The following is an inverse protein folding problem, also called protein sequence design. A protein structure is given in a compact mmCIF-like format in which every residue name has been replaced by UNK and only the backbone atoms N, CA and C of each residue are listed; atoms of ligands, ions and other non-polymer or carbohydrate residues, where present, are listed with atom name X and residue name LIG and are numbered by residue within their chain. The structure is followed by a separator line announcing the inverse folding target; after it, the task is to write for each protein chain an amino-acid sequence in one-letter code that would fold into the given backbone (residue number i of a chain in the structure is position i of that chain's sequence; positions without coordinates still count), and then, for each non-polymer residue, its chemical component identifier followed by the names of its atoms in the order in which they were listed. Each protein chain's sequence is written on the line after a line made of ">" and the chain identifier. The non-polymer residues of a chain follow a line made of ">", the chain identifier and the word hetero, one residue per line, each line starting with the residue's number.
data_IF_383144560818
#
_entry.id   IF_383144560818
#
_cell.length_a   1.000
_cell.length_b   1.000
_cell.length_c   1.000
_cell.angle_alpha   90.00
_cell.angle_beta   90.00
_cell.angle_gamma   90.00
#
_symmetry.space_group_name_H-M   'P 1'
#
loop_
_entity.id
_entity.type
_entity.pdbx_description
1 polymer ?
#
# COMPACT_ATOMS: atom_id res chain seq x y z
N UNK A 1 -9.92 19.84 6.80
CA UNK A 1 -11.13 18.70 6.67
C UNK A 1 -10.65 17.31 6.76
N UNK A 2 -11.30 16.75 7.62
CA UNK A 2 -10.67 15.68 8.17
C UNK A 2 -11.35 14.52 7.34
N UNK A 3 -10.63 13.68 6.31
CA UNK A 3 -10.94 12.59 5.72
C UNK A 3 -11.53 11.45 6.06
N UNK A 4 -12.28 10.56 5.13
CA UNK A 4 -13.36 9.57 5.67
C UNK A 4 -12.21 8.56 5.75
N UNK A 5 -11.38 8.42 5.09
CA UNK A 5 -10.50 7.01 5.07
C UNK A 5 -9.16 7.50 6.08
N UNK A 6 -8.32 6.38 6.52
CA UNK A 6 -7.75 5.72 8.10
C UNK A 6 -6.68 5.34 6.98
N UNK A 7 -7.14 4.51 6.23
CA UNK A 7 -5.98 4.24 5.51
C UNK A 7 -6.07 3.99 4.18
N UNK A 8 -4.47 3.53 3.36
CA UNK A 8 -4.30 4.35 2.15
C UNK A 8 -3.27 3.24 1.59
N UNK A 9 -3.24 2.73 -0.25
CA UNK A 9 -2.08 1.88 -0.94
C UNK A 9 -2.71 1.26 -1.91
N UNK A 10 -1.42 1.42 -2.44
CA UNK A 10 -1.47 1.07 -4.23
C UNK A 10 -0.85 -0.34 -4.41
N UNK A 11 -1.65 -0.84 -5.81
CA UNK A 11 -1.03 -1.66 -6.84
C UNK A 11 -0.87 -1.40 -8.07
N UNK A 12 -0.09 -2.48 -8.65
CA UNK A 12 0.11 -2.04 -10.18
C UNK A 12 0.29 -3.56 -10.81
N UNK A 13 -0.02 -3.67 -11.53
CA UNK A 13 0.14 -5.13 -12.60
C UNK A 13 0.54 -4.67 -13.93
N UNK A 14 1.64 -4.96 -14.89
CA UNK A 14 1.99 -4.81 -15.91
C UNK A 14 1.56 -6.26 -17.00
N UNK A 15 1.03 -5.95 -17.86
CA UNK A 15 1.06 -6.98 -18.87
C UNK A 15 2.25 -7.60 -19.53
N UNK A 16 2.01 -8.75 -19.97
CA UNK A 16 3.48 -9.87 -20.28
C UNK A 16 4.17 -8.63 -21.25
N UNK A 17 3.86 -8.11 -22.56
CA UNK A 17 4.49 -7.38 -23.48
C UNK A 17 5.27 -6.19 -22.53
N UNK A 18 4.95 -5.82 -21.59
CA UNK A 18 5.90 -5.01 -20.99
C UNK A 18 7.08 -5.00 -19.73
N UNK A 19 7.37 -4.14 -18.92
CA UNK A 19 8.29 -4.31 -18.38
C UNK A 19 8.03 -3.69 -17.18
N UNK A 20 9.03 -4.67 -15.40
CA UNK A 20 8.16 -4.09 -14.28
C UNK A 20 8.40 -2.91 -13.93
N UNK A 21 9.28 -1.59 -14.66
CA UNK A 21 9.50 -0.56 -14.35
C UNK A 21 8.50 0.56 -15.00
N UNK A 22 7.68 -0.06 -16.21
CA UNK A 22 6.27 0.69 -16.25
C UNK A 22 5.26 0.49 -15.07
N UNK A 23 5.36 -0.24 -14.60
CA UNK A 23 4.25 -0.48 -12.89
C UNK A 23 5.06 0.30 -11.98
N UNK A 24 6.48 0.25 -11.69
CA UNK A 24 6.84 0.71 -10.97
C UNK A 24 6.66 2.58 -11.25
N UNK A 25 7.35 2.75 -12.33
CA UNK A 25 7.33 4.06 -12.75
C UNK A 25 6.02 5.37 -13.02
N UNK A 26 5.11 4.19 -12.96
CA UNK A 26 3.87 4.89 -12.71
C UNK A 26 3.41 4.90 -11.58
N UNK A 27 3.64 3.70 -10.40
CA UNK A 27 3.26 3.67 -8.73
C UNK A 27 4.09 4.73 -8.19
N UNK A 28 5.61 4.85 -8.63
CA UNK A 28 6.73 5.46 -7.53
C UNK A 28 6.71 6.88 -7.80
N UNK A 29 6.45 7.84 -8.46
CA UNK A 29 6.57 8.56 -8.77
C UNK A 29 5.93 9.74 -7.96
N UNK A 30 6.48 10.89 -7.63
CA UNK A 30 5.30 11.75 -6.57
C UNK A 30 4.15 12.11 -7.63
N UNK A 31 4.42 12.59 -8.84
CA UNK A 31 3.29 12.73 -9.41
C UNK A 31 2.05 12.19 -9.53
N UNK A 32 2.00 10.98 -9.50
CA UNK A 32 1.21 9.94 -9.09
C UNK A 32 0.60 9.92 -7.68
N UNK A 33 1.70 9.76 -6.97
CA UNK A 33 1.28 9.30 -5.43
C UNK A 33 1.11 10.18 -4.23
N UNK A 34 1.46 11.81 -4.79
CA UNK A 34 1.00 12.88 -4.24
C UNK A 34 -0.49 13.43 -4.42
N UNK A 35 -0.73 13.03 -5.57
CA UNK A 35 -2.14 12.85 -5.79
C UNK A 35 -3.57 12.38 -4.91
N UNK A 36 -3.03 11.48 -4.60
CA UNK A 36 -3.88 10.66 -3.96
C UNK A 36 -3.54 11.03 -2.07
N UNK A 37 -2.51 11.30 -1.96
CA UNK A 37 -2.20 12.06 -0.68
C UNK A 37 -2.40 12.97 -0.39
N UNK A 38 -2.54 14.21 -1.15
CA UNK A 38 -3.18 15.32 -1.08
C UNK A 38 -4.95 15.23 -0.79
N UNK A 39 -5.66 14.43 -2.01
CA UNK A 39 -6.74 13.92 -2.19
C UNK A 39 -7.07 13.17 -0.54
N UNK A 40 -6.28 12.86 0.20
CA UNK A 40 -6.81 12.12 1.52
C UNK A 40 -5.93 12.64 2.81
N UNK A 41 -5.37 13.87 2.22
CA UNK A 41 -4.63 14.88 3.62
C UNK A 41 -3.75 14.06 4.40
N UNK A 42 -2.93 12.92 4.03
CA UNK A 42 -2.50 11.67 4.15
C UNK A 42 -0.67 12.44 4.33
N UNK A 43 -0.42 12.13 5.18
CA UNK A 43 1.31 12.23 5.75
C UNK A 43 2.06 10.98 5.62
N UNK A 44 1.82 9.59 5.47
CA UNK A 44 2.60 8.54 5.50
C UNK A 44 2.59 8.27 3.72
N UNK A 45 3.71 7.49 3.42
CA UNK A 45 3.96 7.06 2.02
C UNK A 45 2.52 5.80 1.82
N UNK A 46 2.60 5.95 0.48
CA UNK A 46 1.56 4.75 0.38
C UNK A 46 2.09 3.25 0.25
N UNK A 47 1.88 2.80 1.01
CA UNK A 47 2.25 0.81 0.61
C UNK A 47 1.91 0.43 -0.59
N UNK A 48 2.74 -0.61 -1.08
CA UNK A 48 2.91 -0.68 -2.60
C UNK A 48 2.61 -2.66 -2.77
N UNK A 49 2.48 -2.93 -3.95
CA UNK A 49 2.62 -3.90 -4.85
C UNK A 49 2.82 -3.76 -6.38
N UNK A 50 4.13 -4.14 -7.33
CA UNK A 50 4.13 -3.85 -8.52
C UNK A 50 4.58 -5.44 -8.63
N UNK A 51 3.85 -5.81 -9.64
CA UNK A 51 4.44 -7.44 -10.73
C UNK A 51 3.72 -6.96 -12.22
N UNK A 52 4.26 -8.27 -12.83
CA UNK A 52 4.44 -8.14 -14.04
C UNK A 52 3.67 -9.29 -14.35
N UNK A 53 2.41 -9.41 -14.86
CA UNK A 53 1.60 -10.73 -15.02
C UNK A 53 0.60 -10.50 -16.42
N UNK A 54 0.10 -11.55 -16.95
CA UNK A 54 -1.02 -11.66 -17.46
C UNK A 54 -2.24 -11.27 -16.93
N UNK A 55 -3.73 -11.53 -17.64
CA UNK A 55 -4.98 -11.72 -17.07
C UNK A 55 -4.89 -12.26 -16.24
N UNK A 56 -6.04 -11.86 -15.51
CA UNK A 56 -6.21 -12.47 -13.98
C UNK A 56 -5.45 -12.52 -12.77
N UNK A 57 -4.28 -11.98 -13.03
CA UNK A 57 -3.15 -11.91 -12.24
C UNK A 57 -3.63 -11.56 -10.91
N UNK A 58 -3.64 -12.19 -9.18
CA UNK A 58 -3.62 -11.62 -8.28
C UNK A 58 -3.39 -10.39 -8.27
N UNK A 59 -4.09 -9.21 -7.75
CA UNK A 59 -3.78 -8.21 -7.35
C UNK A 59 -3.96 -8.16 -5.66
N UNK A 60 -2.53 -7.64 -5.10
CA UNK A 60 -2.72 -7.39 -3.36
C UNK A 60 -2.80 -6.13 -3.61
N UNK A 61 -3.27 -5.27 -2.73
CA UNK A 61 -2.91 -3.76 -2.20
C UNK A 61 -2.89 -3.99 -0.85
N UNK A 62 -1.84 -3.77 -0.57
CA UNK A 62 -1.25 -3.33 1.24
C UNK A 62 -1.92 -2.24 1.49
N UNK A 63 -2.36 -1.82 2.65
CA UNK A 63 -3.00 -1.03 3.05
C UNK A 63 -2.15 -0.47 4.81
N UNK A 64 -1.59 0.58 4.64
CA UNK A 64 -1.42 1.29 6.01
C UNK A 64 -1.86 2.57 6.75
N UNK A 65 -2.34 2.63 7.86
CA UNK A 65 -2.43 3.85 8.46
C UNK A 65 -1.81 5.39 7.58
N UNK A 66 -3.02 6.27 7.26
CA UNK A 66 -2.74 7.16 6.33
C UNK A 66 -1.86 8.82 6.93
N UNK A 67 -1.39 8.24 8.09
CA UNK A 67 -1.13 9.39 9.23
C UNK A 67 0.72 8.96 9.78
N UNK A 68 0.38 7.08 10.08
CA UNK A 68 1.07 6.97 11.00
C UNK A 68 1.84 5.28 10.65
N UNK A 69 2.73 5.37 9.81
CA UNK A 69 2.83 4.14 9.10
C UNK A 69 3.14 3.18 9.97
N UNK A 70 3.66 3.12 11.54
CA UNK A 70 3.71 2.55 12.80
C UNK A 70 2.36 1.82 13.17
N UNK A 71 1.29 2.35 12.70
CA UNK A 71 0.30 1.38 13.86
C UNK A 71 -0.73 0.82 13.06
N UNK A 72 -0.06 -0.80 13.77
CA UNK A 72 0.00 -2.01 13.24
C UNK A 72 -1.34 -2.35 13.01
N UNK A 73 -2.33 -1.24 13.58
CA UNK A 73 -3.74 -2.30 13.75
C UNK A 73 -4.56 -1.38 12.74
N UNK A 74 -3.78 -1.38 11.85
CA UNK A 74 -4.43 -0.84 10.55
C UNK A 74 -3.41 -1.78 9.26
N UNK A 75 -2.62 -2.26 9.21
CA UNK A 75 -2.01 -3.15 8.24
C UNK A 75 -2.95 -4.04 7.70
N UNK A 76 -3.55 -4.02 6.59
CA UNK A 76 -4.31 -5.06 5.98
C UNK A 76 -4.11 -5.02 4.16
N UNK A 77 -4.21 -6.21 3.99
CA UNK A 77 -4.43 -6.53 2.11
C UNK A 77 -5.93 -6.56 1.65
N UNK A 78 -6.12 -5.65 0.64
CA UNK A 78 -7.15 -6.14 -0.26
C UNK A 78 -6.88 -7.06 -1.07
N UNK A 79 -7.33 -8.29 -1.28
CA UNK A 79 -6.95 -9.14 -2.24
C UNK A 79 -8.45 -9.14 -3.88
N UNK A 80 -8.33 -9.28 -4.77
CA UNK A 80 -8.80 -9.45 -6.34
C UNK A 80 -7.49 -9.59 -7.68
N UNK A 81 -9.00 -9.91 -8.41
CA UNK A 81 -8.30 -9.96 -9.69
C UNK A 81 -9.55 -9.93 -10.59
N UNK A 82 -8.75 -9.39 -11.79
CA UNK A 82 -9.65 -8.57 -12.70
C UNK A 82 -9.35 -9.96 -14.02
N UNK A 83 -10.57 -10.22 -14.49
CA UNK A 83 -10.55 -11.90 -15.17
C UNK A 83 -9.80 -11.67 -16.50
N UNK A 84 -9.91 -10.52 -17.11
CA UNK A 84 -9.74 -10.38 -18.87
C UNK A 84 -8.92 -9.35 -18.38
N UNK A 85 -8.07 -8.92 -17.54
CA UNK A 85 -6.90 -7.58 -17.53
C UNK A 85 -6.21 -8.05 -16.25
N UNK A 86 -4.35 -7.21 -16.70
CA UNK A 86 -4.48 -6.82 -17.98
C UNK A 86 -4.16 -7.43 -19.40
N UNK A 87 -4.53 -7.21 -20.47
CA UNK A 87 -4.07 -7.80 -21.89
C UNK A 87 -2.61 -7.65 -21.68
N UNK A 88 -1.70 -8.34 -22.58
CA UNK A 88 -0.23 -7.91 -22.84
C UNK A 88 0.16 -6.94 -23.14
N UNK A 89 -0.26 -5.90 -23.60
CA UNK A 89 0.01 -4.56 -23.47
C UNK A 89 -0.64 -3.27 -22.89
N UNK A 90 -1.54 -3.68 -21.24
CA UNK A 90 -2.36 -3.32 -20.60
C UNK A 90 -1.51 -2.84 -19.09
N UNK A 91 -1.95 -2.06 -18.54
CA UNK A 91 -1.62 -1.68 -17.47
C UNK A 91 -2.86 -1.60 -16.20
N UNK A 92 -2.97 -2.35 -15.04
CA UNK A 92 -3.44 -1.81 -14.01
C UNK A 92 -2.92 -0.75 -13.28
N UNK A 93 -3.54 0.23 -12.95
CA UNK A 93 -3.03 0.98 -11.73
C UNK A 93 -4.22 0.93 -10.44
N UNK A 94 -4.10 0.52 -9.32
CA UNK A 94 -4.94 0.66 -7.92
C UNK A 94 -4.60 1.41 -7.17
N UNK A 95 -5.74 2.03 -6.74
CA UNK A 95 -5.66 2.80 -5.29
C UNK A 95 -6.72 2.24 -4.38
N UNK A 96 -6.12 1.52 -3.02
CA UNK A 96 -6.77 0.67 -1.96
C UNK A 96 -7.03 2.47 -0.70
N UNK A 97 -8.48 2.01 -0.60
CA UNK A 97 -8.29 2.97 0.85
C UNK A 97 -9.71 2.18 1.64
N UNK A 98 -9.81 2.23 3.32
CA UNK A 98 -10.49 2.22 3.98
C UNK A 98 -10.89 3.02 4.94
N UNK A 99 -11.97 3.30 5.44
CA UNK A 99 -12.29 3.66 7.09
C UNK A 99 -12.34 3.59 8.45
N UNK A 100 -11.17 2.65 8.63
CA UNK A 100 -10.98 2.10 10.08
C UNK A 100 -9.90 1.09 9.77
N UNK A 101 -8.99 0.47 10.64
CA UNK A 101 -8.56 -0.46 10.96
C UNK A 101 -9.09 -1.65 11.03
N UNK A 102 -7.83 -2.89 11.79
CA UNK A 102 -8.95 -4.45 11.65
C UNK A 102 -9.80 -4.39 12.10
N UNK A 103 -11.18 -5.55 12.31
CA UNK A 103 -11.52 -5.47 13.02
C UNK A 103 -11.53 -5.90 14.69
N UNK A 104 -11.06 -6.78 14.40
CA UNK A 104 -10.43 -7.83 15.73
C UNK A 104 -8.83 -7.63 15.88
N UNK A 105 -8.54 -6.43 15.68
CA UNK A 105 -6.77 -6.54 16.34
C UNK A 105 -6.74 -6.56 17.63
N UNK A 106 -5.41 -7.47 17.63
CA UNK A 106 -5.08 -7.82 18.90
C UNK A 106 -3.48 -8.63 19.00
N UNK A 107 -3.15 -7.36 18.25
CA UNK A 107 -1.71 -8.33 18.42
C UNK A 107 -0.53 -7.13 19.00
N UNK A 108 -0.97 -6.22 19.73
CA UNK A 108 -0.22 -4.97 20.07
C UNK A 108 -0.10 -4.38 19.66
N UNK A 109 0.90 -3.12 20.08
CA UNK A 109 1.40 -1.60 19.03
C UNK A 109 2.90 -1.79 18.62
N UNK A 110 3.28 -0.91 17.48
CA UNK A 110 4.26 -1.08 17.28
C UNK A 110 5.67 -0.60 18.39
N UNK A 111 5.19 0.37 19.15
CA UNK A 111 5.94 1.57 20.10
C UNK A 111 6.29 0.60 21.04
N UNK A 112 5.19 -0.25 21.61
CA UNK A 112 5.50 -0.84 23.09
C UNK A 112 6.61 -1.83 22.52
N UNK A 113 6.83 -2.84 21.57
CA UNK A 113 7.63 -3.96 21.26
C UNK A 113 9.15 -3.64 20.87
N UNK A 114 9.06 -1.84 19.90
CA UNK A 114 9.97 -1.54 20.54
C UNK A 114 10.90 -0.88 21.77
N UNK A 115 9.94 -0.19 22.50
CA UNK A 115 10.17 -0.02 24.16
C UNK A 115 10.97 -1.35 24.63
N UNK A 116 10.03 -2.37 24.69
CA UNK A 116 10.07 -3.61 24.92
C UNK A 116 11.72 -4.71 24.72
N UNK A 117 12.15 -4.15 23.38
CA UNK A 117 13.11 -4.68 22.93
C UNK A 117 14.18 -3.97 23.43
N UNK A 118 14.24 -2.41 23.34
CA UNK A 118 14.96 -1.70 23.85
C UNK A 118 15.63 -1.04 22.57
N UNK A 119 15.01 -0.55 21.51
CA UNK A 119 15.11 -0.25 20.25
C UNK A 119 14.76 1.18 20.08
N UNK A 120 15.03 1.32 19.01
CA UNK A 120 14.83 2.96 18.50
C UNK A 120 14.07 3.22 17.81
N UNK A 121 13.19 4.40 17.43
CA UNK A 121 12.50 4.21 16.73
C UNK A 121 12.89 4.73 15.26
N UNK A 122 13.70 5.26 15.06
CA UNK A 122 14.19 5.97 13.65
C UNK A 122 15.24 4.26 13.07
N UNK A 123 15.72 3.83 14.06
CA UNK A 123 16.53 2.17 13.80
C UNK A 123 16.14 1.07 14.49
N UNK A 124 14.52 0.68 13.95
CA UNK A 124 14.36 -0.65 14.98
C UNK A 124 15.06 -1.91 14.90
N UNK A 125 15.27 -2.01 13.98
CA UNK A 125 16.31 -3.05 13.17
C UNK A 125 18.29 -3.09 13.48
N UNK A 126 18.33 -2.26 14.14
CA UNK A 126 20.37 -1.88 14.11
C UNK A 126 20.46 -3.05 14.89
N UNK A 127 21.31 -3.54 13.79
CA UNK A 127 22.29 -5.32 13.91
C UNK A 127 23.14 -4.31 15.17
#
# INVERSE_FOLDING_TARGET
>A
MQTKYKRNGKAAVVGLNGEIEHASGLIHTLRFGNFYREALSASSYLSFTNMRGGANSPIMVPLMDKDDVGRRSHYLTIQFAIPDAPRDDEVIIVLGGATGGRPHHRIGDRYQDLEDLGRDLDNPAAV
#
